data_IF_513320343773
#
_entry.id   IF_513320343773
#
_cell.length_a   1.000
_cell.length_b   1.000
_cell.length_c   1.000
_cell.angle_alpha   90.00
_cell.angle_beta   90.00
_cell.angle_gamma   90.00
#
_symmetry.space_group_name_H-M   'P 1'
#
loop_
_entity.id
_entity.type
_entity.pdbx_description
1 polymer ?
#
# COMPACT_ATOMS: atom_id res chain seq x y z
N UNK A 1 1.61 -0.61 -28.64
CA UNK A 1 1.81 -1.05 -27.36
C UNK A 1 2.48 -0.49 -26.07
N UNK A 2 1.66 -0.30 -25.42
CA UNK A 2 2.50 -0.01 -24.00
C UNK A 2 3.73 -0.45 -23.45
N UNK A 3 4.50 0.23 -23.35
CA UNK A 3 6.10 -0.82 -22.70
C UNK A 3 6.10 -0.62 -21.47
N UNK A 4 5.48 -1.66 -20.62
CA UNK A 4 5.93 -1.46 -18.80
C UNK A 4 7.45 -1.66 -18.58
N UNK A 5 8.09 -0.87 -17.83
CA UNK A 5 9.30 -1.07 -17.59
C UNK A 5 9.23 -1.46 -15.69
N UNK A 6 8.31 -0.50 -15.08
CA UNK A 6 8.24 -0.59 -13.59
C UNK A 6 6.79 -1.21 -13.59
N UNK A 7 6.80 -1.92 -12.51
CA UNK A 7 5.63 -2.54 -11.52
C UNK A 7 5.91 -1.51 -10.48
N UNK A 8 4.73 -0.72 -10.19
CA UNK A 8 4.03 -0.33 -9.11
C UNK A 8 3.68 -1.11 -8.23
N UNK A 9 4.19 -1.72 -6.39
CA UNK A 9 3.20 -2.15 -5.92
C UNK A 9 2.94 -1.13 -4.32
N UNK A 10 1.30 -1.61 -4.42
CA UNK A 10 1.30 -1.39 -2.74
C UNK A 10 1.34 -2.67 -1.51
N UNK A 11 1.77 -2.42 -0.57
CA UNK A 11 2.42 -3.51 0.57
C UNK A 11 1.06 -3.52 1.56
N UNK A 12 0.37 -3.59 1.77
CA UNK A 12 -0.52 -4.15 2.42
C UNK A 12 -1.72 -4.06 1.87
N UNK A 13 -2.18 -5.69 2.12
CA UNK A 13 -3.50 -6.29 1.09
C UNK A 13 -2.88 -6.97 -0.22
N UNK A 14 -1.44 -6.01 -0.16
CA UNK A 14 -1.36 -6.48 -1.83
C UNK A 14 -0.09 -7.40 -2.00
N UNK A 15 1.24 -7.10 -0.97
CA UNK A 15 2.31 -7.97 -0.94
C UNK A 15 2.06 -8.99 0.47
N UNK A 16 1.55 -8.33 1.34
CA UNK A 16 1.36 -8.92 2.45
C UNK A 16 0.02 -8.63 3.34
N UNK A 17 -0.62 -9.48 4.02
CA UNK A 17 -1.71 -9.21 4.62
C UNK A 17 -0.89 -9.36 6.47
N UNK A 18 -1.48 -7.89 6.47
CA UNK A 18 -0.82 -6.81 7.51
C UNK A 18 -2.20 -6.64 8.56
N UNK A 19 -3.42 -7.33 8.12
CA UNK A 19 -4.82 -7.32 8.84
C UNK A 19 -4.28 -7.52 10.29
N UNK A 20 -3.68 -8.54 10.65
CA UNK A 20 -3.72 -8.88 12.60
C UNK A 20 -2.93 -7.55 13.02
N UNK A 21 -1.83 -6.78 12.11
CA UNK A 21 -0.89 -6.06 12.74
C UNK A 21 -1.19 -4.77 12.84
N UNK A 22 -2.22 -4.61 12.05
CA UNK A 22 -3.31 -2.98 11.90
C UNK A 22 -4.17 -3.02 12.91
N UNK A 23 -5.07 -3.63 12.60
CA UNK A 23 -6.41 -4.04 13.81
C UNK A 23 -5.77 -4.01 15.06
N UNK A 24 -4.67 -4.57 15.42
CA UNK A 24 -4.53 -5.08 17.17
C UNK A 24 -3.98 -3.53 17.50
N UNK A 25 -3.41 -2.71 16.34
CA UNK A 25 -2.64 -1.75 16.91
C UNK A 25 -3.93 -0.71 17.00
N UNK A 26 -4.87 -0.55 16.05
CA UNK A 26 -6.16 -0.09 16.46
C UNK A 26 -6.97 0.21 17.48
N UNK A 27 -6.95 -1.41 17.77
CA UNK A 27 -7.99 -2.04 19.37
C UNK A 27 -7.00 -1.54 20.23
N UNK A 28 -5.67 -1.36 20.37
CA UNK A 28 -5.24 -0.76 21.21
C UNK A 28 -5.23 0.71 21.54
N UNK A 29 -4.98 1.62 20.34
CA UNK A 29 -5.19 2.65 20.60
C UNK A 29 -6.78 3.32 20.91
N UNK A 30 -7.57 2.68 20.16
CA UNK A 30 -8.93 2.89 20.65
C UNK A 30 -9.58 2.55 22.11
N UNK A 31 -8.81 1.44 22.23
CA UNK A 31 -8.74 1.14 24.05
C UNK A 31 -8.80 1.88 25.52
N UNK A 32 -7.51 2.97 24.91
CA UNK A 32 -7.50 4.05 25.17
C UNK A 32 -8.43 4.94 25.68
N UNK A 33 -9.19 4.84 24.55
CA UNK A 33 -10.63 6.01 24.58
C UNK A 33 -11.68 5.59 25.10
N UNK A 34 -11.81 4.31 25.78
CA UNK A 34 -13.21 3.50 26.10
C UNK A 34 -14.02 3.03 25.31
N UNK A 35 -12.82 2.70 23.37
CA UNK A 35 -13.84 2.12 22.85
C UNK A 35 -13.34 0.61 22.46
N UNK A 36 -14.36 -0.20 22.51
CA UNK A 36 -14.05 -1.09 22.08
C UNK A 36 -14.96 -1.90 20.63
N UNK A 37 -14.48 -1.90 19.74
CA UNK A 37 -15.33 -2.84 18.83
C UNK A 37 -15.72 -4.24 19.00
N UNK A 38 -17.01 -4.26 18.24
CA UNK A 38 -17.34 -5.64 18.23
C UNK A 38 -16.63 -7.07 17.51
N UNK A 39 -15.81 -6.29 16.42
CA UNK A 39 -15.05 -7.05 15.56
C UNK A 39 -13.95 -6.77 15.02
N UNK A 40 -12.93 -7.54 14.64
CA UNK A 40 -12.04 -6.81 14.44
C UNK A 40 -12.03 -6.52 12.79
N UNK A 41 -12.84 -7.07 12.25
CA UNK A 41 -13.29 -7.09 10.86
C UNK A 41 -13.43 -5.30 10.76
N UNK A 42 -14.57 -5.16 11.62
CA UNK A 42 -14.43 -3.71 11.54
C UNK A 42 -13.75 -2.58 11.27
N UNK A 43 -12.70 -3.19 11.69
CA UNK A 43 -10.94 -2.72 12.02
C UNK A 43 -10.61 -2.70 10.43
N UNK A 44 -11.19 -3.37 9.22
CA UNK A 44 -10.47 -3.63 7.71
C UNK A 44 -10.27 -1.99 7.01
N UNK A 45 -11.13 -1.32 7.33
CA UNK A 45 -11.45 0.04 6.95
C UNK A 45 -10.02 1.20 7.13
N UNK A 46 -8.98 0.49 8.20
CA UNK A 46 -7.98 1.40 8.93
C UNK A 46 -7.04 0.76 7.87
N UNK A 47 -6.68 -0.28 6.67
CA UNK A 47 -5.82 -1.12 5.89
C UNK A 47 -5.66 -0.09 4.96
N UNK A 48 -4.87 0.69 4.29
CA UNK A 48 -4.45 1.65 3.42
C UNK A 48 -4.58 3.40 3.45
N UNK A 49 -5.84 3.99 4.04
CA UNK A 49 -5.84 4.94 4.15
C UNK A 49 -5.07 5.97 5.20
N UNK A 50 -5.02 6.47 5.13
CA UNK A 50 -3.81 7.72 6.44
C UNK A 50 -4.60 7.72 7.42
N UNK A 51 -3.79 7.23 8.95
CA UNK A 51 -4.59 6.73 9.95
C UNK A 51 -5.49 8.03 10.87
N UNK A 52 -4.81 9.30 10.20
CA UNK A 52 -5.36 10.05 11.12
C UNK A 52 -6.91 10.28 10.84
N UNK A 53 -6.72 10.70 9.33
CA UNK A 53 -8.14 10.49 8.49
C UNK A 53 -9.08 9.33 8.52
N UNK A 54 -8.38 8.07 9.14
CA UNK A 54 -9.28 7.34 9.19
C UNK A 54 -10.13 7.29 10.78
N UNK A 55 -9.38 7.35 11.94
CA UNK A 55 -9.64 8.27 13.05
C UNK A 55 -10.87 9.13 12.73
N UNK A 56 -10.52 10.26 12.39
CA UNK A 56 -12.16 11.25 12.18
C UNK A 56 -13.02 10.56 11.57
N UNK A 57 -12.86 9.93 10.74
CA UNK A 57 -14.16 9.13 9.32
C UNK A 57 -14.99 8.18 9.96
N UNK A 58 -14.26 7.35 11.02
CA UNK A 58 -14.83 6.00 11.00
C UNK A 58 -15.02 6.24 12.49
N UNK A 59 -14.41 7.12 13.45
CA UNK A 59 -15.13 7.61 15.15
C UNK A 59 -15.44 8.96 15.30
N UNK A 60 -15.58 9.43 14.08
CA UNK A 60 -15.72 11.12 14.43
C UNK A 60 -14.78 11.71 15.61
N UNK A 61 -13.32 11.79 15.53
CA UNK A 61 -12.65 12.38 16.59
C UNK A 61 -12.03 13.73 15.49
N UNK A 62 -12.06 14.69 16.70
CA UNK A 62 -11.40 15.63 16.28
C UNK A 62 -10.16 15.28 15.55
N UNK A 63 -9.35 16.47 14.66
CA UNK A 63 -8.51 16.38 14.48
C UNK A 63 -6.91 16.09 15.19
N UNK A 64 -7.13 16.98 16.35
CA UNK A 64 -6.38 16.52 17.29
C UNK A 64 -6.26 15.27 18.03
N UNK A 65 -7.52 14.78 18.64
CA UNK A 65 -8.10 13.36 18.94
C UNK A 65 -7.45 12.44 18.29
N UNK A 66 -7.47 12.61 16.73
CA UNK A 66 -7.26 11.40 15.94
C UNK A 66 -5.39 11.46 15.51
N UNK A 67 -4.68 12.59 16.03
CA UNK A 67 -3.30 12.60 16.07
C UNK A 67 -2.98 12.10 17.68
N UNK A 68 -3.55 12.17 18.38
CA UNK A 68 -3.12 11.26 19.87
C UNK A 68 -4.01 9.81 19.14
N UNK A 69 -4.59 9.31 19.03
CA UNK A 69 -4.83 8.04 18.60
C UNK A 69 -3.94 7.52 17.85
N UNK A 70 -3.74 7.99 16.57
CA UNK A 70 -2.26 7.56 15.71
C UNK A 70 -0.75 7.66 16.27
N UNK A 71 -0.73 8.29 17.56
CA UNK A 71 0.48 8.47 18.04
C UNK A 71 0.04 7.03 19.35
N UNK A 72 -0.93 6.60 19.64
CA UNK A 72 -0.91 5.54 20.57
C UNK A 72 -0.89 4.42 19.90
N UNK A 73 -1.65 4.17 18.15
CA UNK A 73 -1.28 3.22 17.44
C UNK A 73 0.20 2.76 17.34
N UNK A 74 0.78 3.99 17.11
CA UNK A 74 2.25 4.12 15.92
C UNK A 74 3.11 3.52 17.45
N UNK A 75 2.98 3.48 18.65
CA UNK A 75 3.58 3.04 20.16
C UNK A 75 3.56 1.42 20.32
N UNK A 76 2.19 0.57 19.76
CA UNK A 76 2.28 -0.66 19.86
C UNK A 76 2.68 -0.93 17.73
N UNK A 77 2.46 -0.68 17.23
CA UNK A 77 2.76 -0.91 15.87
C UNK A 77 4.12 -1.12 15.37
N UNK A 78 4.96 -0.01 16.20
CA UNK A 78 6.43 -0.18 15.73
C UNK A 78 7.38 -1.11 16.36
N UNK A 79 6.89 -1.84 17.53
CA UNK A 79 7.12 -2.84 18.39
C UNK A 79 6.27 -4.51 17.99
N UNK A 80 5.50 -3.94 18.06
CA UNK A 80 4.59 -5.74 17.50
C UNK A 80 3.88 -5.40 16.45
N UNK A 81 3.26 -4.46 15.83
CA UNK A 81 2.42 -4.77 14.38
C UNK A 81 2.80 -5.01 13.79
N UNK A 82 4.11 -4.00 13.16
CA UNK A 82 5.15 -4.28 12.07
C UNK A 82 5.58 -5.44 11.84
N UNK A 83 5.51 -6.43 12.56
CA UNK A 83 6.22 -7.55 12.28
C UNK A 83 5.12 -8.70 12.24
N UNK A 84 3.87 -8.40 12.66
CA UNK A 84 2.67 -9.01 12.57
C UNK A 84 2.13 -9.18 10.87
N UNK A 85 2.46 -9.56 10.13
CA UNK A 85 2.25 -9.45 8.44
C UNK A 85 2.22 -10.92 7.89
N UNK A 86 2.02 -11.45 7.00
CA UNK A 86 1.81 -12.64 5.79
C UNK A 86 2.14 -12.50 4.97
N UNK A 87 2.97 -12.68 4.15
CA UNK A 87 3.22 -12.92 2.85
C UNK A 87 1.90 -13.77 1.77
N UNK A 88 1.41 -12.99 1.08
CA UNK A 88 0.14 -13.78 0.22
C UNK A 88 0.90 -14.98 -0.65
N UNK A 89 0.36 -15.90 -0.63
CA UNK A 89 0.55 -17.11 -1.20
C UNK A 89 0.65 -16.62 -2.90
N UNK A 90 2.48 -16.71 -3.59
CA UNK A 90 2.40 -16.87 -4.86
C UNK A 90 3.26 -15.14 -5.15
N UNK A 91 3.35 -13.95 -4.03
CA UNK A 91 4.07 -12.97 -4.28
C UNK A 91 5.54 -13.27 -4.38
N UNK A 92 6.41 -14.19 -3.54
CA UNK A 92 7.76 -14.27 -3.60
C UNK A 92 7.75 -14.89 -5.67
N UNK A 93 7.21 -15.56 -5.85
CA UNK A 93 7.10 -16.35 -7.48
C UNK A 93 6.58 -15.29 -8.80
N UNK A 94 5.83 -14.13 -7.91
CA UNK A 94 5.40 -13.12 -8.80
C UNK A 94 6.82 -12.43 -9.08
N UNK A 95 7.61 -11.63 -7.84
CA UNK A 95 8.45 -10.81 -7.99
C UNK A 95 9.83 -11.28 -8.59
N UNK A 96 9.90 -12.77 -8.47
CA UNK A 96 11.02 -13.29 -8.81
C UNK A 96 10.81 -13.49 -10.10
N UNK A 97 9.74 -14.04 -10.91
CA UNK A 97 9.17 -14.22 -12.45
C UNK A 97 9.36 -12.66 -12.58
N UNK A 98 8.89 -11.46 -12.56
CA UNK A 98 9.13 -10.52 -12.94
C UNK A 98 10.68 -9.55 -13.22
N UNK A 99 11.06 -9.85 -12.22
CA UNK A 99 13.13 -9.23 -12.51
C UNK A 99 13.61 -10.52 -13.45
N UNK A 100 13.41 -11.49 -13.65
CA UNK A 100 13.69 -12.82 -14.48
C UNK A 100 13.09 -12.13 -16.00
N UNK A 101 12.03 -11.71 -16.29
CA UNK A 101 11.33 -11.21 -17.29
C UNK A 101 11.77 -9.53 -17.84
N UNK A 102 12.60 -9.21 -16.85
CA UNK A 102 13.35 -7.71 -17.12
C UNK A 102 12.55 -6.57 -16.76
N UNK A 103 11.50 -6.55 -15.48
CA UNK A 103 10.79 -5.79 -14.73
C UNK A 103 11.40 -5.42 -13.81
N UNK A 104 11.25 -4.28 -13.63
CA UNK A 104 11.57 -3.25 -12.00
C UNK A 104 10.33 -2.98 -11.08
N UNK A 105 10.76 -3.96 -10.18
CA UNK A 105 9.31 -4.12 -9.42
C UNK A 105 10.24 -2.83 -8.40
N UNK A 106 8.93 -1.81 -8.19
CA UNK A 106 9.15 -0.98 -7.07
C UNK A 106 8.04 -0.69 -6.09
N UNK A 107 8.13 -0.23 -4.57
CA UNK A 107 7.66 -0.49 -3.83
C UNK A 107 6.69 1.13 -3.65
N UNK A 108 5.44 1.49 -3.75
CA UNK A 108 4.89 2.42 -3.89
C UNK A 108 3.65 2.34 -2.82
N UNK A 109 3.65 2.75 -1.83
CA UNK A 109 2.86 2.44 -0.65
C UNK A 109 2.07 3.76 0.09
N UNK A 110 0.96 4.08 0.73
CA UNK A 110 0.63 5.08 2.07
C UNK A 110 1.56 4.53 3.26
N UNK A 111 2.21 3.28 3.55
CA UNK A 111 2.72 2.83 4.61
C UNK A 111 3.53 3.92 4.68
N UNK A 112 3.85 4.46 6.13
CA UNK A 112 5.24 5.13 6.50
C UNK A 112 6.74 4.11 5.65
N UNK A 113 7.53 4.61 5.28
CA UNK A 113 8.57 4.13 4.49
C UNK A 113 9.32 3.42 5.34
N UNK A 114 8.98 3.97 6.87
CA UNK A 114 10.17 3.71 7.85
C UNK A 114 9.67 2.40 8.15
N UNK A 115 8.79 2.29 8.21
CA UNK A 115 7.45 0.53 8.61
C UNK A 115 7.87 -0.08 7.37
N UNK A 116 7.53 0.19 6.15
CA UNK A 116 7.61 -1.07 4.66
C UNK A 116 8.95 -1.29 4.95
N UNK A 117 9.90 -0.60 5.20
CA UNK A 117 11.50 -0.87 4.89
C UNK A 117 11.34 -2.39 6.10
N UNK A 118 10.77 -2.35 7.25
CA UNK A 118 10.89 -3.51 8.51
C UNK A 118 10.07 -4.56 7.45
N UNK A 119 8.60 -4.31 7.33
CA UNK A 119 8.12 -5.55 6.79
C UNK A 119 8.98 -6.11 5.21
N UNK A 120 9.53 -5.27 4.56
CA UNK A 120 10.04 -5.76 3.06
C UNK A 120 11.27 -6.83 3.57
N UNK A 121 11.90 -6.48 4.87
CA UNK A 121 13.38 -7.18 5.51
C UNK A 121 12.40 -8.12 5.94
N UNK A 122 11.63 -8.29 6.91
CA UNK A 122 10.99 -8.89 7.67
C UNK A 122 10.69 -10.82 7.25
N UNK A 123 9.55 -10.16 5.74
CA UNK A 123 9.42 -11.09 4.55
C UNK A 123 10.68 -11.66 3.45
N UNK A 124 11.89 -10.76 3.73
CA UNK A 124 12.47 -11.22 2.55
C UNK A 124 12.46 -10.69 1.44
N UNK A 125 11.22 -9.61 1.16
CA UNK A 125 10.88 -9.77 -0.05
C UNK A 125 11.66 -8.29 -0.69
N UNK A 126 12.45 -7.04 0.27
CA UNK A 126 13.35 -6.18 -0.29
C UNK A 126 13.95 -6.52 -1.48
N UNK A 127 14.58 -7.88 -1.55
CA UNK A 127 15.46 -7.79 -2.24
C UNK A 127 14.91 -7.99 -3.52
N UNK A 128 14.02 -7.57 -3.84
CA UNK A 128 12.93 -7.88 -5.73
C UNK A 128 13.08 -6.32 -5.85
N UNK A 129 12.60 -5.51 -5.08
CA UNK A 129 12.60 -3.77 -5.08
C UNK A 129 13.78 -3.01 -5.82
N UNK A 130 13.65 -2.41 -6.93
CA UNK A 130 14.90 -1.51 -7.11
C UNK A 130 14.77 -0.25 -6.49
N UNK A 131 13.64 0.49 -6.22
CA UNK A 131 13.13 1.40 -5.39
C UNK A 131 12.34 1.28 -4.02
N UNK A 132 11.91 1.70 -2.98
CA UNK A 132 10.79 1.82 -2.22
C UNK A 132 10.90 3.19 -2.10
N UNK A 133 9.26 3.62 -2.38
CA UNK A 133 9.02 4.75 -1.79
C UNK A 133 7.41 4.59 -1.25
N UNK A 134 7.39 5.11 0.19
CA UNK A 134 6.63 4.98 1.07
C UNK A 134 6.15 6.18 1.31
N UNK A 135 4.69 6.21 2.22
CA UNK A 135 4.63 7.60 2.75
C UNK A 135 4.90 8.01 3.48
N UNK A 136 5.46 9.89 4.45
CA UNK A 136 6.41 10.19 5.26
C UNK A 136 5.59 10.05 6.51
N UNK A 137 5.93 9.71 7.25
CA UNK A 137 5.88 9.66 8.99
C UNK A 137 5.04 10.81 9.51
N UNK A 138 3.66 10.75 9.71
CA UNK A 138 2.72 11.99 9.99
C UNK A 138 2.98 11.97 11.81
N UNK A 139 3.83 11.94 12.26
CA UNK A 139 4.19 12.19 13.62
C UNK A 139 4.45 14.11 13.99
N UNK A 140 4.63 14.24 15.35
CA UNK A 140 4.57 15.67 15.69
C UNK A 140 5.61 16.29 15.10
N UNK A 141 6.59 15.93 14.59
CA UNK A 141 7.87 16.47 13.54
C UNK A 141 7.45 16.88 12.37
N UNK A 142 7.17 15.83 11.73
CA UNK A 142 6.46 15.58 10.52
C UNK A 142 5.11 16.67 10.34
N UNK A 143 3.89 17.19 11.59
CA UNK A 143 2.94 17.85 10.81
C UNK A 143 3.58 19.16 11.02
N UNK A 144 4.91 19.19 11.22
CA UNK A 144 5.01 21.03 11.36
C UNK A 144 5.30 21.38 9.22
N UNK A 145 5.33 20.37 8.34
CA UNK A 145 5.67 20.61 7.09
C UNK A 145 4.83 20.05 6.33
N UNK A 146 4.66 20.18 4.88
CA UNK A 146 3.92 19.44 4.45
C UNK A 146 4.71 18.19 3.92
N UNK A 147 3.88 17.40 4.23
CA UNK A 147 4.23 15.68 4.23
C UNK A 147 3.74 15.13 2.54
N UNK A 148 4.44 14.02 2.45
CA UNK A 148 3.94 12.95 1.27
C UNK A 148 2.95 11.78 2.09
N UNK A 149 1.96 11.78 1.95
CA UNK A 149 1.32 11.15 2.67
C UNK A 149 0.08 10.17 1.55
N UNK A 150 -0.39 11.09 0.55
CA UNK A 150 -1.46 10.06 -0.03
C UNK A 150 -0.50 9.63 -1.23
N UNK A 151 -1.26 8.47 -1.32
CA UNK A 151 -0.59 7.43 -3.19
C UNK A 151 -0.40 8.03 -4.25
N UNK A 152 -1.07 9.44 -4.78
CA UNK A 152 -0.58 9.79 -5.52
C UNK A 152 0.72 10.91 -5.55
N UNK A 153 0.96 11.30 -4.39
CA UNK A 153 2.06 12.09 -4.30
C UNK A 153 3.37 10.80 -3.77
N UNK A 154 2.29 9.65 -3.47
CA UNK A 154 4.48 8.90 -3.61
C UNK A 154 4.05 8.23 -4.86
N UNK A 155 3.43 7.63 -5.66
CA UNK A 155 3.44 7.33 -6.66
C UNK A 155 4.34 7.99 -7.80
N UNK A 156 3.93 9.82 -7.60
CA UNK A 156 4.70 11.12 -8.19
C UNK A 156 5.90 10.74 -8.36
N UNK A 157 6.45 10.97 -6.70
CA UNK A 157 7.36 10.31 -6.51
C UNK A 157 8.36 9.59 -6.09
N UNK A 158 7.95 7.94 -6.82
CA UNK A 158 8.68 7.24 -7.18
C UNK A 158 9.12 7.31 -8.73
N UNK A 159 8.13 7.93 -9.61
CA UNK A 159 8.23 8.41 -11.46
C UNK A 159 9.30 9.03 -10.76
N UNK A 160 9.16 10.47 -10.06
CA UNK A 160 10.20 11.26 -10.25
C UNK A 160 11.93 10.42 -9.95
N UNK A 161 12.06 10.09 -8.99
CA UNK A 161 12.75 9.27 -8.49
C UNK A 161 13.91 8.29 -9.63
N UNK A 162 13.12 7.83 -10.37
CA UNK A 162 13.60 6.91 -11.53
C UNK A 162 13.65 7.35 -12.74
N UNK A 163 13.23 8.64 -12.70
CA UNK A 163 12.97 9.44 -14.39
C UNK A 163 12.02 8.69 -15.09
N UNK A 164 11.19 8.10 -14.62
CA UNK A 164 10.27 7.11 -15.14
C UNK A 164 9.15 8.15 -16.05
N UNK A 165 9.06 7.67 -17.39
CA UNK A 165 7.06 8.05 -17.93
C UNK A 165 6.69 8.00 -17.36
N UNK A 166 5.29 8.52 -17.18
CA UNK A 166 4.08 7.60 -16.58
C UNK A 166 3.59 5.84 -16.98
N UNK A 167 3.41 6.48 -18.79
CA UNK A 167 3.33 5.21 -19.56
C UNK A 167 4.29 4.25 -19.59
N UNK A 168 5.61 4.03 -18.96
CA UNK A 168 6.42 2.97 -18.86
C UNK A 168 6.46 2.29 -17.42
N UNK A 169 5.12 2.39 -16.30
CA UNK A 169 5.34 1.88 -15.20
C UNK A 169 3.48 1.40 -15.10
N UNK A 170 3.47 0.36 -14.48
CA UNK A 170 2.51 -0.07 -13.91
C UNK A 170 2.08 -0.14 -12.20
N UNK A 171 0.53 0.38 -11.90
CA UNK A 171 0.71 0.47 -10.50
C UNK A 171 -0.38 -0.92 -10.26
N UNK A 172 0.28 -1.47 -9.00
CA UNK A 172 -0.84 -2.91 -8.71
C UNK A 172 -0.91 -2.26 -6.92
N UNK A 173 -2.21 -2.98 -6.92
CA UNK A 173 -2.71 -2.33 -5.52
C UNK A 173 -4.02 -3.26 -5.59
N UNK A 174 -4.65 -3.16 -4.23
CA UNK A 174 -5.86 -3.79 -3.69
C UNK A 174 -7.22 -2.54 -3.36
N UNK A 175 -6.97 -1.53 -3.50
CA UNK A 175 -7.75 -0.69 -2.87
C UNK A 175 -7.91 0.36 -4.15
N UNK A 176 -9.50 0.83 -3.71
CA UNK A 176 -9.36 2.16 -4.85
C UNK A 176 -8.09 3.43 -4.65
N UNK A 177 -7.64 3.73 -3.83
CA UNK A 177 -6.19 4.54 -3.89
C UNK A 177 -5.36 4.43 -4.39
N UNK A 178 -5.38 3.17 -5.01
CA UNK A 178 -4.16 2.39 -5.86
C UNK A 178 -4.48 3.04 -6.97
N UNK A 179 -5.88 2.65 -7.75
CA UNK A 179 -6.13 2.87 -8.98
C UNK A 179 -6.24 4.33 -9.13
N UNK A 180 -7.18 5.20 -8.19
CA UNK A 180 -7.30 6.84 -8.30
C UNK A 180 -5.61 7.59 -7.99
N UNK A 181 -4.82 7.41 -7.35
CA UNK A 181 -3.56 7.45 -7.19
C UNK A 181 -2.64 7.27 -8.71
N UNK A 182 -2.93 6.08 -9.46
CA UNK A 182 -2.78 6.05 -10.65
C UNK A 182 -3.13 6.81 -11.53
N UNK A 183 -4.39 6.84 -11.54
CA UNK A 183 -4.81 7.66 -12.55
C UNK A 183 -4.33 8.98 -12.68
N UNK A 184 -4.44 9.46 -11.07
CA UNK A 184 -4.02 11.13 -10.86
C UNK A 184 -2.62 11.60 -11.76
N UNK A 185 -1.75 10.12 -11.73
CA UNK A 185 -0.60 10.38 -12.52
C UNK A 185 -0.36 9.56 -14.05
N UNK A 186 -1.24 9.78 -14.40
CA UNK A 186 -1.15 8.96 -15.57
C UNK A 186 -0.77 7.27 -16.21
N UNK A 187 -0.68 6.76 -15.20
CA UNK A 187 -0.37 5.50 -15.22
C UNK A 187 -1.31 4.22 -15.11
N UNK A 188 -1.26 3.43 -15.32
CA UNK A 188 -2.03 2.10 -15.79
C UNK A 188 -2.14 1.32 -14.29
N UNK A 189 -3.57 0.71 -14.11
CA UNK A 189 -3.17 0.25 -12.87
C UNK A 189 -3.87 -1.12 -13.18
N UNK A 190 -3.58 -2.30 -12.02
CA UNK A 190 -4.18 -3.63 -11.68
C UNK A 190 -5.04 -3.22 -10.08
N UNK A 191 -5.81 -3.82 -10.08
CA UNK A 191 -6.47 -3.93 -9.06
C UNK A 191 -6.98 -5.60 -8.59
N UNK A 192 -6.09 -5.87 -7.54
CA UNK A 192 -5.80 -7.34 -7.15
C UNK A 192 -7.20 -7.79 -6.49
N UNK A 193 -7.58 -8.67 -6.22
CA UNK A 193 -9.02 -9.18 -5.48
C UNK A 193 -8.40 -10.09 -4.03
N UNK A 194 -6.94 -10.44 -4.24
CA UNK A 194 -6.83 -11.21 -3.09
C UNK A 194 -6.40 -10.35 -1.48
N UNK A 195 -6.88 -9.28 -1.65
CA UNK A 195 -6.47 -8.12 -0.42
C UNK A 195 -7.53 -7.63 -0.16
N UNK A 196 -7.59 -6.71 0.63
CA UNK A 196 -9.17 -5.65 1.63
C UNK A 196 -9.90 -5.45 0.79
N UNK A 197 -9.58 -4.52 -0.58
CA UNK A 197 -10.59 -4.17 -1.52
C UNK A 197 -11.68 -5.03 -2.39
N UNK A 198 -12.81 -4.72 -2.61
CA UNK A 198 -13.53 -5.68 -3.61
C UNK A 198 -13.22 -5.03 -5.08
N UNK A 199 -14.08 -5.88 -5.64
CA UNK A 199 -13.84 -6.12 -7.35
C UNK A 199 -14.78 -4.93 -7.68
N UNK A 200 -16.12 -4.69 -6.88
CA UNK A 200 -16.78 -3.43 -7.00
C UNK A 200 -16.16 -1.89 -6.66
N UNK A 201 -15.23 -2.29 -5.53
CA UNK A 201 -14.16 -1.01 -5.44
C UNK A 201 -13.70 -0.45 -6.67
N UNK A 202 -13.12 -1.55 -6.88
CA UNK A 202 -11.46 -1.46 -7.87
C UNK A 202 -12.27 -1.23 -9.58
N UNK A 203 -13.32 -1.42 -9.99
CA UNK A 203 -14.09 -1.30 -10.71
C UNK A 203 -14.60 -0.22 -10.94
N UNK A 204 -15.23 0.83 -10.11
CA UNK A 204 -15.53 2.04 -9.62
C UNK A 204 -14.43 2.92 -9.44
N UNK A 205 -13.62 3.03 -8.98
CA UNK A 205 -11.93 3.65 -9.29
C UNK A 205 -11.67 3.27 -10.89
N UNK A 206 -12.10 2.50 -11.55
CA UNK A 206 -11.89 2.38 -13.17
C UNK A 206 -10.15 1.92 -13.12
N UNK A 207 -10.00 0.98 -12.38
CA UNK A 207 -8.99 0.16 -12.85
C UNK A 207 -8.62 -0.49 -14.05
N UNK A 208 -7.77 -0.35 -14.64
CA UNK A 208 -7.59 -0.55 -16.39
C UNK A 208 -7.48 -2.38 -16.54
N UNK A 209 -7.16 -3.24 -15.20
CA UNK A 209 -7.21 -4.58 -14.95
C UNK A 209 -7.66 -4.89 -13.79
N UNK A 210 -8.11 -6.10 -13.99
CA UNK A 210 -8.35 -6.82 -12.77
C UNK A 210 -8.00 -8.52 -12.49
N UNK A 211 -7.01 -8.46 -11.56
CA UNK A 211 -6.20 -9.66 -10.96
C UNK A 211 -6.74 -10.53 -10.02
N UNK A 212 -7.35 -12.01 -10.14
CA UNK A 212 -7.66 -12.59 -8.88
C UNK A 212 -6.32 -12.93 -8.75
N UNK A 213 -5.30 -13.51 -8.72
CA UNK A 213 -3.99 -14.31 -8.36
C UNK A 213 -2.92 -13.41 -8.78
N UNK A 214 -1.79 -13.68 -7.88
CA UNK A 214 -0.47 -12.89 -8.34
C UNK A 214 0.09 -13.02 -9.54
N UNK A 215 0.13 -14.44 -10.37
CA UNK A 215 0.15 -14.80 -11.48
C UNK A 215 -0.61 -14.18 -12.33
N UNK A 216 -1.88 -13.62 -12.24
CA UNK A 216 -2.48 -12.61 -13.52
C UNK A 216 -1.61 -11.48 -13.45
N UNK A 217 -1.11 -10.91 -12.50
CA UNK A 217 -0.25 -9.46 -12.23
C UNK A 217 0.79 -9.81 -13.81
N UNK A 218 1.52 -10.99 -13.35
CA UNK A 218 2.81 -11.03 -14.74
C UNK A 218 1.66 -11.17 -15.89
N UNK A 219 1.15 -12.06 -16.17
CA UNK A 219 0.23 -12.01 -17.42
C UNK A 219 -0.51 -10.88 -18.10
N UNK A 220 -0.72 -10.12 -17.19
CA UNK A 220 -0.63 -8.31 -17.40
C UNK A 220 0.57 -7.83 -17.95
N UNK A 221 1.43 -7.83 -17.19
CA UNK A 221 3.05 -7.35 -17.47
C UNK A 221 2.98 -7.64 -18.89
N UNK A 222 3.27 -9.11 -19.17
CA UNK A 222 3.71 -9.94 -20.32
C UNK A 222 3.12 -9.42 -21.89
N UNK A 223 1.83 -9.51 -21.80
CA UNK A 223 0.66 -9.09 -22.79
C UNK A 223 0.87 -7.94 -23.35
N UNK A 224 1.39 -6.87 -22.14
CA UNK A 224 1.56 -5.25 -22.48
C UNK A 224 2.55 -4.89 -21.80
N UNK A 225 3.67 -5.56 -21.48
CA UNK A 225 5.07 -5.45 -21.39
C UNK A 225 5.68 -5.61 -22.74
N UNK A 226 6.13 -4.76 -23.65
CA UNK A 226 6.96 -5.23 -24.69
C UNK A 226 8.58 -5.97 -24.15
N UNK A 227 8.42 -7.35 -25.07
CA UNK A 227 10.18 -7.93 -24.84
C UNK A 227 11.13 -6.83 -25.13
N UNK A 228 12.05 -6.94 -24.10
CA UNK A 228 13.21 -6.29 -24.15
C UNK A 228 14.47 -6.84 -25.03
#
# INVERSE_FOLDING_TARGET
MKKYRYVLFDLDGTLVDSGEGITRSVEFALAHFGIFPASREELFCFIGPPLVDSFMRFYGFSRERAGEAADIYRSRYRVKGVHENKVYPGIPELLESLVNAGFSPVLATSKPEVFANVVLEDTGLKRYFRFIAGAELDDAEGRKRKLRLKKDEVIAYALEQLGAEPASALMVGDREHDILGAKANGVDSVGVLFGFGSCGELEEAGADYIAERPGDVLRICLENGGTV
#
